data_IF_220775744168
#
_entry.id   IF_220775744168
#
_cell.length_a   1.000
_cell.length_b   1.000
_cell.length_c   1.000
_cell.angle_alpha   90.00
_cell.angle_beta   90.00
_cell.angle_gamma   90.00
#
_symmetry.space_group_name_H-M   'P 1'
#
loop_
_entity.id
_entity.type
_entity.pdbx_description
1 polymer ?
#
# COMPACT_ATOMS: atom_id res chain seq x y z
N UNK A 1 5.17 20.82 -21.19
CA UNK A 1 4.96 21.68 -20.40
C UNK A 1 6.15 22.98 -19.99
N UNK A 2 5.67 24.41 -19.66
CA UNK A 2 6.69 25.41 -19.36
C UNK A 2 7.04 26.00 -18.02
N UNK A 3 8.13 26.31 -18.14
CA UNK A 3 8.64 26.82 -16.59
C UNK A 3 7.64 28.11 -16.05
N UNK A 4 6.61 28.35 -17.03
CA UNK A 4 5.54 29.33 -16.51
C UNK A 4 4.83 28.60 -15.07
N UNK A 5 4.70 27.10 -15.05
CA UNK A 5 4.28 26.26 -14.08
C UNK A 5 4.17 26.43 -12.89
N UNK A 6 6.18 26.65 -12.55
CA UNK A 6 6.91 26.29 -11.30
C UNK A 6 6.98 27.50 -10.33
N UNK A 7 6.73 28.87 -10.40
CA UNK A 7 6.10 30.16 -9.93
C UNK A 7 5.20 30.10 -8.93
N UNK A 8 3.63 29.98 -9.90
CA UNK A 8 2.20 30.20 -9.44
C UNK A 8 2.33 28.74 -8.39
N UNK A 9 2.69 27.64 -8.90
CA UNK A 9 2.64 26.34 -8.02
C UNK A 9 3.62 26.82 -6.55
N UNK A 10 4.62 27.18 -6.78
CA UNK A 10 5.22 26.93 -5.53
C UNK A 10 5.05 27.60 -4.36
N UNK A 11 4.31 28.88 -5.13
CA UNK A 11 3.69 30.20 -4.45
C UNK A 11 2.24 29.70 -3.40
N UNK A 12 1.67 28.87 -4.38
CA UNK A 12 -0.02 28.27 -4.19
C UNK A 12 0.54 27.24 -2.63
N UNK A 13 1.92 26.49 -2.88
CA UNK A 13 1.87 25.42 -1.77
C UNK A 13 2.71 25.97 -0.81
N UNK A 14 3.70 27.26 -0.66
CA UNK A 14 3.88 27.91 0.39
C UNK A 14 3.04 28.55 1.17
N UNK A 15 1.41 29.00 0.37
CA UNK A 15 0.68 29.74 0.57
C UNK A 15 -0.20 28.65 1.85
N UNK A 16 -0.14 27.40 1.94
CA UNK A 16 -0.39 26.55 2.73
C UNK A 16 -0.66 25.27 2.58
N UNK A 17 0.13 24.58 2.17
CA UNK A 17 -0.28 22.72 1.94
C UNK A 17 -0.48 21.98 3.61
N UNK A 18 -0.86 20.86 3.30
CA UNK A 18 -1.42 20.17 4.61
C UNK A 18 -0.41 20.15 5.45
N UNK A 19 -0.57 20.16 6.32
CA UNK A 19 1.03 19.78 7.50
C UNK A 19 0.86 17.87 8.02
N UNK A 20 1.60 17.22 7.34
CA UNK A 20 1.78 15.58 7.45
C UNK A 20 3.16 15.59 7.92
N UNK A 21 3.28 14.50 8.65
CA UNK A 21 4.39 14.04 9.67
C UNK A 21 5.52 14.08 8.86
N UNK A 22 5.47 13.37 8.01
CA UNK A 22 6.90 13.37 7.14
C UNK A 22 7.19 14.50 6.30
N UNK A 23 6.42 15.76 6.42
CA UNK A 23 7.02 17.12 5.60
C UNK A 23 7.62 17.90 6.83
N UNK A 24 7.57 17.15 8.11
CA UNK A 24 7.81 18.17 9.18
C UNK A 24 9.63 17.86 9.17
N UNK A 25 10.20 16.73 8.33
CA UNK A 25 11.32 16.20 8.37
C UNK A 25 12.11 16.61 7.26
N UNK A 26 13.70 16.42 7.24
CA UNK A 26 14.19 15.85 5.88
C UNK A 26 15.60 14.32 5.96
N UNK A 27 14.86 14.21 7.35
CA UNK A 27 15.25 12.52 7.23
C UNK A 27 14.97 11.75 6.06
N UNK A 28 16.03 11.46 5.32
CA UNK A 28 16.06 10.17 4.33
C UNK A 28 14.78 9.13 4.85
N UNK A 29 15.19 8.42 5.64
CA UNK A 29 14.96 7.16 6.28
C UNK A 29 13.41 7.04 6.18
N UNK A 30 12.77 8.39 7.01
CA UNK A 30 11.48 8.82 7.19
C UNK A 30 10.60 9.18 6.26
N UNK A 31 11.22 10.19 5.35
CA UNK A 31 10.64 9.84 3.94
C UNK A 31 10.50 8.97 3.04
N UNK A 32 11.75 8.55 2.70
CA UNK A 32 11.41 6.75 2.48
C UNK A 32 10.39 5.83 2.79
N UNK A 33 10.47 5.99 4.26
CA UNK A 33 9.11 5.10 4.77
C UNK A 33 7.62 5.59 4.56
N UNK A 34 7.21 6.89 4.47
CA UNK A 34 6.07 7.43 4.06
C UNK A 34 5.75 7.46 2.57
N UNK A 35 6.81 7.57 1.55
CA UNK A 35 6.66 7.10 0.45
C UNK A 35 6.32 5.66 0.15
N UNK A 36 7.17 4.67 0.74
CA UNK A 36 6.48 3.44 0.56
C UNK A 36 5.32 3.01 0.83
N UNK A 37 4.99 3.38 2.16
CA UNK A 37 3.60 3.62 2.83
C UNK A 37 2.58 4.30 2.45
N UNK A 38 2.74 5.46 1.53
CA UNK A 38 1.68 6.03 0.44
C UNK A 38 1.40 5.59 -1.01
N UNK A 39 2.46 4.62 -1.05
CA UNK A 39 1.88 3.86 -2.56
C UNK A 39 0.65 2.94 -1.93
N UNK A 40 -0.04 3.20 -3.33
CA UNK A 40 -1.48 3.23 -3.70
C UNK A 40 -2.65 3.01 -1.84
N UNK A 41 -2.29 3.51 -0.86
CA UNK A 41 -2.75 3.88 0.50
C UNK A 41 -3.00 5.57 0.69
N UNK A 42 -4.29 5.89 1.05
CA UNK A 42 -4.55 7.04 1.33
C UNK A 42 -3.66 7.63 2.50
N UNK A 43 -3.28 9.37 2.48
CA UNK A 43 -3.20 9.66 3.55
C UNK A 43 -3.27 9.66 4.68
N UNK A 44 -4.81 10.01 5.22
CA UNK A 44 -5.25 9.60 5.97
C UNK A 44 -5.24 8.00 6.93
N UNK A 45 -4.85 7.22 6.19
CA UNK A 45 -4.90 6.26 6.58
C UNK A 45 -3.61 5.67 6.75
N UNK A 46 -2.30 6.28 6.41
CA UNK A 46 -1.01 6.22 6.64
C UNK A 46 -0.37 6.78 7.81
N UNK A 47 -0.97 8.08 8.35
CA UNK A 47 -0.50 8.91 9.37
C UNK A 47 -0.16 8.04 10.84
N UNK A 48 -1.68 7.06 11.26
CA UNK A 48 -1.23 6.36 12.73
C UNK A 48 -0.24 4.64 12.50
N UNK A 49 0.05 4.41 11.05
CA UNK A 49 0.96 3.35 10.50
C UNK A 49 2.55 4.40 10.47
N UNK A 50 2.53 5.08 10.19
CA UNK A 50 3.80 6.30 9.64
C UNK A 50 4.27 6.43 11.51
N UNK A 51 3.26 6.67 12.16
CA UNK A 51 4.36 7.18 13.91
C UNK A 51 4.36 5.56 14.55
N UNK A 52 3.43 4.75 14.49
CA UNK A 52 3.97 3.41 15.01
C UNK A 52 4.84 2.88 14.78
N UNK A 53 5.55 2.69 13.32
CA UNK A 53 6.36 2.36 12.68
C UNK A 53 7.45 3.15 12.90
N UNK A 54 7.42 4.26 13.11
CA UNK A 54 8.98 5.34 13.82
C UNK A 54 8.74 5.41 15.13
N UNK A 55 7.67 4.82 15.96
CA UNK A 55 8.06 4.37 17.35
C UNK A 55 8.88 3.11 17.76
N UNK A 56 8.96 2.26 16.67
CA UNK A 56 9.38 0.71 17.24
C UNK A 56 10.41 0.74 15.80
N UNK A 57 10.77 1.52 15.06
CA UNK A 57 12.33 1.25 14.27
C UNK A 57 12.86 2.75 14.31
N UNK A 58 13.03 3.41 15.23
CA UNK A 58 13.35 5.02 14.72
C UNK A 58 14.12 5.08 13.48
N UNK A 59 14.92 4.60 13.49
CA UNK A 59 16.02 4.23 12.53
C UNK A 59 16.08 3.35 11.33
N UNK A 60 16.83 3.76 9.97
CA UNK A 60 17.00 2.54 9.24
C UNK A 60 17.76 1.32 9.96
N UNK A 61 18.87 1.63 10.57
CA UNK A 61 19.35 0.06 11.53
C UNK A 61 18.50 -0.45 12.38
N UNK A 62 17.38 -0.08 13.32
CA UNK A 62 16.19 -0.74 13.72
C UNK A 62 15.31 -1.53 13.62
N UNK A 63 15.38 -0.87 12.02
CA UNK A 63 14.25 -1.48 10.90
C UNK A 63 14.91 -2.90 10.13
N UNK A 64 16.34 -2.70 9.71
CA UNK A 64 17.44 -3.29 9.09
C UNK A 64 16.92 -5.02 10.50
N UNK A 65 17.37 -4.80 11.78
CA UNK A 65 17.96 -5.69 13.15
C UNK A 65 16.01 -6.37 13.43
N UNK A 66 15.45 -5.29 12.63
CA UNK A 66 13.83 -5.71 13.45
C UNK A 66 13.38 -7.13 12.75
N UNK A 67 13.29 -8.56 13.65
CA UNK A 67 12.45 -9.72 13.32
C UNK A 67 11.73 -9.21 12.07
N UNK A 68 11.40 -10.32 11.32
CA UNK A 68 10.16 -10.51 10.48
C UNK A 68 9.00 -10.35 10.74
N UNK A 69 8.40 -11.11 11.95
CA UNK A 69 7.27 -10.93 12.48
C UNK A 69 6.52 -9.61 13.39
N UNK A 70 7.74 -8.81 13.88
CA UNK A 70 7.64 -7.49 14.00
C UNK A 70 7.01 -6.30 13.09
N UNK A 71 8.06 -6.83 12.12
CA UNK A 71 8.00 -5.30 10.96
C UNK A 71 6.63 -5.94 9.95
N UNK A 72 5.97 -7.00 9.99
CA UNK A 72 4.90 -7.78 9.41
C UNK A 72 3.55 -7.12 10.16
N UNK A 73 4.07 -7.28 11.17
CA UNK A 73 2.68 -6.85 12.61
C UNK A 73 2.03 -5.01 12.50
N UNK A 74 3.82 -4.51 12.56
CA UNK A 74 3.73 -3.41 12.29
C UNK A 74 3.05 -2.79 10.91
N UNK A 75 3.18 -3.41 9.99
CA UNK A 75 2.30 -3.31 8.60
C UNK A 75 1.19 -3.97 8.53
N UNK A 76 0.72 -4.21 9.61
CA UNK A 76 -0.41 -5.33 8.99
C UNK A 76 -1.65 -4.48 9.36
N UNK A 77 -2.75 -4.74 8.16
CA UNK A 77 -3.64 -3.94 7.58
C UNK A 77 -3.38 -2.62 6.76
N UNK A 78 -2.46 -2.40 6.23
CA UNK A 78 -1.95 -1.50 5.23
C UNK A 78 -2.03 -2.26 3.51
N UNK A 79 -1.82 -3.48 3.64
CA UNK A 79 -2.23 -4.35 2.37
C UNK A 79 -0.85 -4.11 1.62
N UNK A 80 -0.79 -4.89 0.55
CA UNK A 80 0.31 -4.84 -0.36
C UNK A 80 1.83 -5.23 0.33
N UNK A 81 1.80 -6.38 1.68
CA UNK A 81 3.02 -6.65 2.33
C UNK A 81 4.34 -7.11 1.67
N UNK A 82 4.33 -6.77 0.00
CA UNK A 82 6.02 -6.95 -0.43
C UNK A 82 6.02 -5.58 -0.08
N UNK A 83 5.91 -4.69 -0.36
CA UNK A 83 6.46 -3.01 0.07
C UNK A 83 7.04 -3.23 1.49
N UNK A 84 6.64 -3.28 2.53
CA UNK A 84 7.45 -3.78 3.86
C UNK A 84 8.42 -4.50 3.54
N UNK A 85 8.50 -6.14 3.39
CA UNK A 85 9.43 -6.90 2.70
C UNK A 85 10.67 -6.32 1.98
N UNK A 86 10.10 -5.74 0.94
CA UNK A 86 11.38 -4.92 0.27
C UNK A 86 12.28 -3.25 0.76
N UNK A 87 11.18 -2.60 1.52
CA UNK A 87 11.53 -2.25 2.73
C UNK A 87 12.75 -2.64 3.71
N UNK A 88 12.43 -3.50 4.27
CA UNK A 88 13.60 -4.34 5.31
C UNK A 88 14.38 -4.72 4.17
N UNK A 89 14.72 -5.31 3.25
CA UNK A 89 15.66 -5.71 2.25
C UNK A 89 16.75 -4.61 2.16
N UNK A 90 15.88 -3.55 1.78
CA UNK A 90 16.57 -1.96 1.35
C UNK A 90 16.90 -1.55 2.34
N UNK A 91 16.72 -1.41 3.41
CA UNK A 91 17.47 -1.46 4.48
C UNK A 91 18.43 -1.87 5.14
N UNK A 92 18.48 -3.17 5.04
CA UNK A 92 19.73 -4.49 5.24
C UNK A 92 20.79 -3.84 4.36
N UNK A 93 20.56 -3.35 2.80
CA UNK A 93 21.45 -3.13 2.21
C UNK A 93 21.70 -1.88 2.37
N UNK A 94 21.46 -0.55 2.76
CA UNK A 94 21.33 0.66 3.30
C UNK A 94 22.85 0.46 4.55
N UNK A 95 22.47 -0.67 5.40
CA UNK A 95 23.22 -0.47 6.31
C UNK A 95 24.46 -1.45 6.21
N UNK A 96 24.55 -2.41 5.13
CA UNK A 96 25.64 -2.99 4.74
C UNK A 96 26.54 -2.34 4.07
N UNK A 97 25.88 -1.89 2.73
CA UNK A 97 26.41 -1.11 2.05
C UNK A 97 27.19 0.03 2.09
N UNK A 98 25.96 1.26 2.52
CA UNK A 98 26.32 2.36 2.59
C UNK A 98 26.26 2.59 3.86
N UNK A 99 26.33 1.89 5.14
CA UNK A 99 26.69 1.87 6.67
C UNK A 99 25.81 2.35 7.30
N UNK A 100 24.40 2.66 7.25
CA UNK A 100 23.50 2.90 7.54
C UNK A 100 22.99 4.36 6.77
N UNK A 101 23.13 5.02 6.00
CA UNK A 101 23.18 6.45 5.55
C UNK A 101 22.77 5.49 4.37
N UNK A 102 21.11 6.25 3.95
CA UNK A 102 20.45 6.71 2.38
C UNK A 102 21.57 7.06 1.57
N UNK A 103 22.39 6.79 0.28
CA UNK A 103 22.62 7.22 -0.57
C UNK A 103 22.35 8.54 -1.28
N UNK A 104 22.87 9.89 -1.59
CA UNK A 104 22.39 11.04 -2.20
C UNK A 104 22.61 11.36 -3.32
N UNK A 105 22.35 9.87 -4.05
CA UNK A 105 22.24 9.32 -5.52
C UNK A 105 20.91 9.21 -5.73
N UNK A 106 20.50 9.70 -7.14
CA UNK A 106 19.09 8.78 -7.53
C UNK A 106 19.26 7.40 -8.45
N UNK A 107 20.61 7.60 -9.28
CA UNK A 107 20.71 5.92 -9.50
C UNK A 107 21.47 4.76 -8.75
N UNK A 108 21.86 5.41 -7.32
CA UNK A 108 22.07 4.36 -5.52
C UNK A 108 20.92 4.07 -5.36
N UNK A 109 19.35 5.01 -5.18
CA UNK A 109 18.23 4.84 -4.39
C UNK A 109 17.51 3.61 -5.60
N UNK A 110 17.59 4.11 -6.82
CA UNK A 110 16.90 3.45 -7.56
C UNK A 110 17.43 1.87 -7.70
N UNK A 111 18.40 1.95 -7.48
CA UNK A 111 19.02 -0.10 -7.00
C UNK A 111 18.35 -0.61 -6.22
N UNK A 112 17.89 0.07 -5.25
CA UNK A 112 17.54 -0.39 -3.52
C UNK A 112 16.28 -1.37 -3.76
N UNK A 113 16.10 -2.28 -3.09
CA UNK A 113 15.19 -2.93 -3.36
C UNK A 113 13.61 -2.63 -3.23
N UNK A 114 12.97 -2.52 -3.84
CA UNK A 114 11.42 -1.72 -3.79
C UNK A 114 11.27 -0.70 -3.82
N UNK A 115 12.44 0.52 -4.25
CA UNK A 115 12.25 1.53 -4.87
C UNK A 115 12.62 1.48 -6.62
N UNK A 116 11.52 2.16 -6.73
CA UNK A 116 11.15 2.34 -8.55
C UNK A 116 11.51 4.03 -8.67
N UNK A 117 11.45 4.85 -9.92
CA UNK A 117 11.21 5.74 -10.42
C UNK A 117 10.83 6.91 -9.68
N UNK A 118 9.85 6.81 -9.05
CA UNK A 118 9.07 7.62 -8.09
C UNK A 118 9.28 7.85 -6.54
N UNK A 119 9.54 6.87 -6.12
CA UNK A 119 10.26 6.95 -4.96
C UNK A 119 11.81 7.59 -4.71
N UNK A 120 12.32 6.90 -5.69
CA UNK A 120 13.70 7.23 -5.78
C UNK A 120 13.34 9.09 -5.80
N UNK A 121 13.06 9.56 -7.16
CA UNK A 121 13.05 11.19 -6.85
C UNK A 121 12.19 11.73 -5.90
N UNK A 122 11.21 10.77 -5.42
CA UNK A 122 10.70 11.75 -4.00
C UNK A 122 11.88 12.00 -3.31
N UNK A 123 12.51 10.79 -2.66
CA UNK A 123 13.50 10.97 -1.41
C UNK A 123 14.84 11.63 -1.89
N UNK A 124 15.52 11.40 -3.56
CA UNK A 124 16.44 12.43 -3.75
C UNK A 124 16.10 13.79 -3.85
N UNK A 125 15.03 14.36 -4.15
CA UNK A 125 14.41 15.59 -4.42
C UNK A 125 14.16 15.76 -3.15
N UNK A 126 13.72 15.83 -1.87
CA UNK A 126 12.96 15.91 -0.68
C UNK A 126 14.05 16.18 0.23
N UNK A 127 14.61 14.96 0.27
CA UNK A 127 15.87 14.56 1.63
C UNK A 127 17.13 15.48 1.48
N UNK A 128 17.09 14.84 -0.25
CA UNK A 128 19.05 15.50 -0.65
C UNK A 128 18.81 16.53 -1.58
N UNK A 129 17.67 17.82 -2.55
CA UNK A 129 17.54 18.66 -3.04
C UNK A 129 18.16 17.95 -4.46
N UNK A 130 18.04 16.79 -4.72
CA UNK A 130 18.90 16.46 -5.96
C UNK A 130 17.50 16.78 -6.77
N UNK A 131 16.92 17.46 -8.17
CA UNK A 131 16.74 17.72 -9.44
C UNK A 131 16.07 16.73 -9.96
N UNK A 132 15.39 15.66 -9.46
CA UNK A 132 14.50 14.48 -9.83
C UNK A 132 13.12 14.54 -10.06
N UNK A 133 12.49 13.77 -10.79
CA UNK A 133 10.91 13.95 -10.86
C UNK A 133 10.25 12.84 -10.06
N UNK A 134 9.60 13.24 -8.99
CA UNK A 134 8.58 12.23 -8.44
C UNK A 134 7.44 12.64 -8.73
N UNK A 135 7.10 11.43 -9.89
CA UNK A 135 6.02 11.18 -10.82
C UNK A 135 5.05 10.07 -10.34
N UNK A 136 4.28 10.62 -9.81
CA UNK A 136 2.56 9.54 -8.91
C UNK A 136 1.51 9.53 -9.72
N UNK A 137 0.74 9.02 -9.53
CA UNK A 137 -0.86 9.02 -10.08
C UNK A 137 -1.55 10.24 -10.37
N UNK A 138 -1.13 11.07 -9.21
CA UNK A 138 -1.58 12.10 -9.09
C UNK A 138 -0.60 13.51 -9.87
N UNK A 139 0.33 13.11 -9.91
CA UNK A 139 1.49 14.55 -11.13
C UNK A 139 1.19 13.24 -12.82
N UNK A 140 1.04 12.55 -12.90
CA UNK A 140 0.58 12.05 -14.22
C UNK A 140 -0.70 12.96 -14.71
N UNK A 141 -1.85 13.11 -13.90
CA UNK A 141 -3.16 13.13 -13.70
C UNK A 141 -3.19 14.95 -14.21
N UNK A 142 -2.01 15.72 -13.64
CA UNK A 142 -2.17 17.18 -13.46
C UNK A 142 -1.23 17.62 -14.73
N UNK A 143 -0.29 16.23 -14.76
CA UNK A 143 0.45 16.45 -15.85
C UNK A 143 -0.34 16.17 -17.61
N UNK A 144 -0.60 15.44 -17.22
CA UNK A 144 -2.35 14.93 -18.72
C UNK A 144 -2.82 16.44 -18.63
N UNK A 145 -3.83 16.76 -18.23
CA UNK A 145 -4.59 17.81 -17.95
C UNK A 145 -4.02 19.41 -18.19
N UNK A 146 -2.94 19.50 -17.70
CA UNK A 146 -2.26 20.59 -18.16
C UNK A 146 -1.82 20.80 -19.20
N UNK A 147 -1.61 19.57 -20.10
CA UNK A 147 -0.83 19.64 -21.55
C UNK A 147 -1.86 19.18 -22.50
N UNK A 148 -3.33 18.72 -21.68
CA UNK A 148 -4.39 18.08 -22.52
C UNK A 148 -4.01 16.92 -23.19
N UNK A 149 -2.89 16.07 -22.92
CA UNK A 149 -2.34 14.70 -23.08
C UNK A 149 -3.81 13.94 -23.14
N UNK A 150 -4.17 12.90 -24.13
CA UNK A 150 -5.43 12.27 -24.12
C UNK A 150 -4.88 10.81 -24.21
N UNK A 151 -3.20 10.08 -24.02
CA UNK A 151 -2.86 8.99 -23.95
C UNK A 151 -2.81 8.41 -23.09
N UNK A 152 -2.87 7.38 -22.79
CA UNK A 152 -3.34 5.99 -21.73
C UNK A 152 -2.13 6.42 -20.51
N UNK A 153 -2.57 6.74 -19.79
CA UNK A 153 -1.54 7.44 -18.51
C UNK A 153 -0.86 6.74 -17.63
N UNK A 154 -0.97 5.30 -18.12
CA UNK A 154 -0.73 3.85 -17.59
C UNK A 154 0.24 2.91 -18.34
N UNK A 155 -0.23 3.91 -19.76
CA UNK A 155 1.32 3.54 -21.10
C UNK A 155 2.75 3.77 -20.08
N UNK A 156 4.25 3.10 -20.37
CA UNK A 156 5.06 2.88 -19.79
C UNK A 156 5.67 3.86 -20.71
N UNK A 157 5.88 4.08 -22.19
CA UNK A 157 5.91 5.35 -22.82
C UNK A 157 5.47 6.52 -22.39
N UNK A 158 3.92 7.22 -22.45
CA UNK A 158 3.52 8.09 -22.02
C UNK A 158 4.22 8.52 -20.42
N UNK A 159 4.06 7.58 -19.45
CA UNK A 159 5.06 7.93 -18.49
C UNK A 159 6.19 8.16 -18.09
N UNK A 160 6.99 7.69 -19.19
CA UNK A 160 8.27 7.99 -19.95
C UNK A 160 8.47 9.75 -19.91
N UNK A 161 7.44 10.10 -21.19
CA UNK A 161 7.39 11.24 -21.60
C UNK A 161 6.75 11.84 -20.45
N UNK A 162 6.14 12.16 -19.77
CA UNK A 162 5.35 12.53 -18.58
C UNK A 162 6.67 12.97 -17.72
N UNK A 163 7.64 12.04 -17.08
CA UNK A 163 8.39 12.11 -16.38
C UNK A 163 9.46 13.09 -16.83
N UNK A 164 9.74 12.91 -18.31
CA UNK A 164 10.77 13.71 -19.07
C UNK A 164 10.27 15.43 -18.95
N UNK A 165 8.77 15.78 -19.06
CA UNK A 165 8.07 16.99 -19.23
C UNK A 165 8.65 17.77 -18.01
N UNK A 166 8.24 16.69 -16.40
CA UNK A 166 8.30 17.07 -15.30
C UNK A 166 9.42 17.62 -15.08
N UNK A 167 10.96 16.73 -14.95
CA UNK A 167 12.40 16.88 -15.17
C UNK A 167 12.58 18.53 -16.09
N UNK A 168 12.30 18.31 -16.87
CA UNK A 168 12.42 19.57 -17.65
C UNK A 168 12.01 21.04 -17.27
N UNK A 169 11.34 21.13 -15.89
CA UNK A 169 10.57 22.65 -15.24
C UNK A 169 11.28 22.15 -13.95
N UNK A 170 11.87 21.35 -13.05
CA UNK A 170 11.98 21.19 -11.79
C UNK A 170 12.91 22.19 -11.41
N UNK A 171 12.75 23.58 -10.47
CA UNK A 171 13.20 24.29 -10.26
C UNK A 171 14.67 23.46 -9.10
N UNK A 172 15.55 24.08 -9.83
CA UNK A 172 17.25 23.51 -8.67
C UNK A 172 17.42 23.91 -7.36
N UNK A 173 16.60 25.32 -7.34
CA UNK A 173 17.05 25.57 -5.40
C UNK A 173 15.84 25.19 -4.69
N UNK A 174 14.85 24.64 -5.25
CA UNK A 174 13.91 23.85 -4.17
C UNK A 174 12.93 22.75 -4.48
N UNK A 175 14.15 21.65 -5.04
CA UNK A 175 13.09 20.31 -6.02
C UNK A 175 12.26 19.52 -5.21
N UNK A 176 12.55 19.61 -4.14
CA UNK A 176 11.78 18.67 -3.18
C UNK A 176 10.24 19.53 -3.11
N UNK A 177 10.25 21.00 -2.61
CA UNK A 177 8.69 21.78 -2.63
C UNK A 177 8.13 21.83 -4.18
N UNK A 178 9.29 21.89 -5.04
CA UNK A 178 8.27 21.59 -6.58
C UNK A 178 7.52 20.28 -6.32
N UNK A 179 7.97 18.87 -6.15
CA UNK A 179 7.64 17.72 -6.50
C UNK A 179 6.56 17.69 -5.51
N UNK A 180 6.75 17.92 -4.03
CA UNK A 180 5.87 17.58 -3.34
C UNK A 180 4.47 18.65 -3.83
N UNK A 181 4.92 19.60 -3.84
CA UNK A 181 3.37 20.88 -4.79
C UNK A 181 2.43 20.46 -5.88
N UNK A 182 3.99 19.37 -6.81
CA UNK A 182 2.57 19.25 -7.70
C UNK A 182 2.18 17.85 -7.21
N UNK A 183 2.54 16.49 -6.85
CA UNK A 183 1.82 15.89 -5.35
C UNK A 183 0.22 16.62 -5.13
N UNK A 184 0.39 17.65 -4.01
CA UNK A 184 -0.57 17.78 -3.27
C UNK A 184 -1.63 18.62 -3.94
N UNK A 185 -0.83 19.19 -5.14
CA UNK A 185 -2.14 20.25 -6.29
C UNK A 185 -3.11 19.09 -7.24
N UNK A 186 -2.47 17.93 -7.58
CA UNK A 186 -3.67 16.63 -7.58
C UNK A 186 -4.08 15.92 -6.74
N UNK A 187 -3.59 16.21 -5.19
CA UNK A 187 -4.42 15.55 -4.06
C UNK A 187 -5.63 16.04 -3.62
N UNK A 188 -5.26 17.34 -3.55
CA UNK A 188 -6.83 18.26 -3.10
C UNK A 188 -6.96 19.57 -4.10
N UNK A 189 -6.95 19.62 -5.34
CA UNK A 189 -7.33 20.51 -6.02
C UNK A 189 -7.48 19.74 -7.50
N UNK A 190 -6.66 19.22 -8.50
CA UNK A 190 -6.90 18.62 -9.31
C UNK A 190 -7.06 17.12 -9.19
N UNK A 191 -8.16 16.54 -8.31
CA UNK A 191 -8.61 15.56 -7.96
C UNK A 191 -9.52 14.61 -9.23
N UNK A 192 -8.99 13.00 -8.34
CA UNK A 192 -9.87 11.84 -9.71
C UNK A 192 -11.29 11.94 -9.27
N UNK A 193 -12.09 10.85 -10.14
CA UNK A 193 -13.44 10.56 -9.97
C UNK A 193 -13.87 11.68 -9.27
N UNK A 194 -13.91 13.06 -9.96
CA UNK A 194 -15.32 14.00 -9.54
C UNK A 194 -14.32 14.80 -10.67
N UNK A 195 -15.36 16.55 -10.16
CA UNK A 195 -15.19 17.58 -11.02
C UNK A 195 -13.73 18.54 -10.10
N UNK A 196 -12.90 17.95 -10.85
CA UNK A 196 -11.56 19.33 -9.98
C UNK A 196 -12.09 20.70 -10.12
N UNK A 197 -11.14 21.30 -8.80
CA UNK A 197 -11.25 22.60 -8.24
C UNK A 197 -10.56 23.70 -8.91
N UNK A 198 -11.27 23.60 -9.89
CA UNK A 198 -10.34 24.15 -10.85
C UNK A 198 -10.30 25.87 -10.83
N UNK A 199 -11.02 26.44 -10.17
CA UNK A 199 -11.12 27.89 -9.42
C UNK A 199 -10.51 28.21 -8.74
N UNK A 200 -9.76 27.08 -8.17
CA UNK A 200 -9.06 27.18 -6.60
C UNK A 200 -7.42 27.01 -7.27
N UNK A 201 -7.22 26.44 -8.71
CA UNK A 201 -6.22 26.07 -9.15
C UNK A 201 -5.08 27.15 -9.77
N UNK A 202 -3.94 27.01 -8.77
CA UNK A 202 -2.61 27.92 -9.58
C UNK A 202 -2.50 28.21 -10.69
N UNK A 203 -2.53 26.73 -11.93
CA UNK A 203 -2.54 26.80 -12.44
C UNK A 203 -3.12 26.79 -13.85
N UNK A 204 -4.76 26.98 -13.31
CA UNK A 204 -5.97 27.24 -14.13
C UNK A 204 -5.76 27.80 -15.56
N UNK A 205 -5.22 29.18 -15.48
CA UNK A 205 -4.24 29.97 -16.95
C UNK A 205 -3.96 29.53 -17.73
N UNK A 206 -3.15 28.23 -17.35
CA UNK A 206 -2.16 27.50 -17.96
C UNK A 206 -2.89 25.88 -18.76
N UNK A 207 -3.89 25.52 -17.95
CA UNK A 207 -4.27 24.42 -17.78
C UNK A 207 -4.99 24.12 -19.24
N UNK A 208 -4.66 23.41 -20.02
CA UNK A 208 -5.43 23.21 -21.76
C UNK A 208 -6.77 22.02 -21.18
N UNK A 209 -6.77 21.25 -20.72
CA UNK A 209 -7.75 20.83 -20.56
C UNK A 209 -9.26 21.33 -19.62
N UNK A 210 -8.31 22.62 -18.91
CA UNK A 210 -9.51 23.13 -18.21
C UNK A 210 -10.32 24.37 -19.30
N UNK A 211 -9.52 24.63 -20.04
CA UNK A 211 -10.27 25.61 -21.29
C UNK A 211 -10.72 25.08 -22.66
N UNK A 212 -10.15 24.33 -22.67
CA UNK A 212 -10.79 23.26 -23.54
C UNK A 212 -12.23 21.83 -22.78
N UNK A 213 -12.20 22.24 -21.87
CA UNK A 213 -13.43 21.30 -20.86
C UNK A 213 -13.43 19.93 -21.27
N UNK A 214 -11.87 19.59 -20.61
CA UNK A 214 -11.90 18.10 -21.00
C UNK A 214 -11.70 17.41 -19.82
N UNK A 215 -11.48 18.23 -18.30
CA UNK A 215 -10.67 17.38 -16.82
C UNK A 215 -11.83 16.07 -16.82
N UNK A 216 -12.82 16.19 -17.34
CA UNK A 216 -13.88 14.97 -16.86
C UNK A 216 -13.12 13.07 -17.63
N UNK A 217 -12.64 13.81 -18.87
CA UNK A 217 -11.69 12.83 -19.61
C UNK A 217 -11.02 12.22 -19.44
N UNK A 218 -9.96 13.42 -19.43
CA UNK A 218 -8.59 13.62 -18.65
C UNK A 218 -8.40 13.61 -17.18
N UNK A 219 -7.57 12.35 -16.92
CA UNK A 219 -6.62 11.16 -18.07
C UNK A 219 -6.95 10.45 -18.40
N UNK A 220 -6.81 9.60 -19.73
CA UNK A 220 -7.18 8.39 -20.39
C UNK A 220 -6.82 7.75 -19.49
N UNK A 221 -6.69 6.27 -19.24
CA UNK A 221 -6.68 5.15 -18.77
C UNK A 221 -6.95 3.64 -19.28
N UNK A 222 -5.89 2.93 -19.41
CA UNK A 222 -5.94 1.12 -20.17
C UNK A 222 -7.36 1.10 -19.53
N UNK A 223 -8.61 -0.05 -20.06
CA UNK A 223 -9.47 -0.54 -19.67
C UNK A 223 -9.01 -1.52 -18.57
N UNK A 224 -8.95 -1.49 -17.31
CA UNK A 224 -9.19 -2.39 -16.38
C UNK A 224 -9.76 -3.92 -16.55
N UNK A 225 -8.92 -4.78 -16.32
CA UNK A 225 -9.00 -6.44 -16.59
C UNK A 225 -9.64 -6.95 -15.89
N UNK A 226 -10.75 -7.72 -15.85
CA UNK A 226 -11.84 -8.40 -15.22
C UNK A 226 -11.45 -8.89 -14.24
N UNK A 227 -11.47 -9.32 -13.30
CA UNK A 227 -10.60 -9.82 -11.53
C UNK A 227 -11.21 -11.36 -12.26
N UNK A 228 -10.55 -11.78 -11.67
CA UNK A 228 -10.70 -13.57 -11.57
C UNK A 228 -11.31 -13.87 -10.45
N UNK A 229 -12.35 -14.39 -9.76
CA UNK A 229 -13.24 -14.32 -9.33
C UNK A 229 -13.05 -15.98 -8.69
N UNK A 230 -12.10 -16.20 -7.14
CA UNK A 230 -12.04 -17.51 -6.31
C UNK A 230 -13.06 -17.52 -5.27
N UNK A 231 -13.39 -19.11 -5.50
CA UNK A 231 -14.31 -19.30 -4.48
C UNK A 231 -13.27 -20.35 -3.17
N UNK A 232 -13.63 -19.69 -1.97
CA UNK A 232 -13.24 -20.51 -1.09
C UNK A 232 -14.08 -21.15 0.39
N UNK A 233 -13.41 -22.34 1.26
CA UNK A 233 -14.36 -22.52 2.22
C UNK A 233 -13.24 -21.50 3.17
N UNK A 234 -13.52 -21.17 4.69
CA UNK A 234 -12.82 -20.41 5.15
C UNK A 234 -13.30 -21.15 6.54
N UNK A 235 -12.00 -21.82 7.45
CA UNK A 235 -12.43 -22.03 9.27
C UNK A 235 -12.02 -21.06 9.63
N UNK A 236 -12.77 -21.28 10.96
CA UNK A 236 -12.37 -21.13 11.88
C UNK A 236 -12.20 -22.01 13.27
N UNK A 237 -11.24 -23.01 13.40
CA UNK A 237 -11.52 -23.84 14.01
C UNK A 237 -10.82 -22.93 15.71
N UNK A 238 -12.07 -24.20 16.73
CA UNK A 238 -11.00 -23.93 18.30
C UNK A 238 -11.38 -25.14 18.45
N UNK A 239 -9.83 -25.41 19.43
CA UNK A 239 -10.74 -26.06 20.68
C UNK A 239 -9.68 -25.71 21.98
N UNK A 240 -11.09 -25.62 22.53
CA UNK A 240 -11.06 -24.78 24.07
C UNK A 240 -10.91 -23.65 23.67
N UNK A 241 -10.07 -22.63 24.80
CA UNK A 241 -10.23 -21.59 24.74
C UNK A 241 -9.04 -21.17 23.48
N UNK A 242 -8.25 -21.82 22.76
CA UNK A 242 -7.31 -21.62 21.13
C UNK A 242 -8.12 -21.37 20.25
N UNK A 243 -7.57 -20.73 19.05
CA UNK A 243 -7.73 -20.66 17.75
C UNK A 243 -6.90 -21.28 16.71
N UNK A 244 -7.08 -22.26 15.91
CA UNK A 244 -5.83 -22.67 15.25
C UNK A 244 -5.73 -21.57 13.87
N UNK A 245 -4.73 -21.57 13.49
CA UNK A 245 -4.17 -20.77 12.75
C UNK A 245 -2.71 -21.58 11.66
N UNK A 246 -2.97 -21.15 10.39
CA UNK A 246 -1.22 -21.43 10.08
C UNK A 246 -0.46 -20.35 8.75
N UNK A 247 0.41 -20.17 8.57
CA UNK A 247 1.29 -19.83 7.83
C UNK A 247 1.33 -20.12 6.57
N UNK A 248 0.97 -19.41 5.78
CA UNK A 248 1.03 -19.03 4.26
C UNK A 248 2.23 -19.53 3.37
N UNK A 249 2.40 -20.16 2.32
CA UNK A 249 3.93 -20.12 2.01
C UNK A 249 4.76 -19.08 1.24
N UNK A 250 5.86 -19.62 1.30
CA UNK A 250 7.02 -18.19 1.09
C UNK A 250 6.58 -17.09 -0.28
N UNK A 251 5.54 -18.30 -1.39
CA UNK A 251 5.52 -17.46 -2.30
C UNK A 251 4.37 -17.41 -2.85
N UNK A 252 3.71 -16.56 -3.45
CA UNK A 252 2.18 -16.41 -4.16
C UNK A 252 1.54 -15.57 -3.29
N UNK A 253 0.15 -15.28 -3.50
CA UNK A 253 -0.71 -14.13 -3.06
C UNK A 253 -0.62 -14.42 -1.31
N UNK A 254 -0.16 -13.00 -0.70
CA UNK A 254 -0.04 -13.11 1.30
C UNK A 254 1.26 -13.89 1.42
N UNK A 255 1.75 -14.02 0.87
CA UNK A 255 3.09 -15.37 0.67
C UNK A 255 3.57 -14.66 2.38
N UNK A 256 3.91 -15.77 3.27
CA UNK A 256 4.63 -15.83 4.85
C UNK A 256 3.37 -15.20 5.81
N UNK A 257 2.42 -14.94 5.47
CA UNK A 257 1.52 -14.35 6.39
C UNK A 257 0.42 -15.43 7.55
N UNK A 258 0.39 -15.05 8.37
CA UNK A 258 -1.21 -15.79 9.24
C UNK A 258 -2.25 -15.95 8.52
N UNK A 259 -3.16 -17.40 8.07
CA UNK A 259 -4.32 -17.65 7.76
C UNK A 259 -5.39 -18.16 8.69
N UNK A 260 -6.29 -17.98 8.34
CA UNK A 260 -7.44 -19.18 8.71
C UNK A 260 -7.44 -20.20 7.65
N UNK A 261 -7.28 -21.75 8.39
CA UNK A 261 -7.42 -22.65 7.45
C UNK A 261 -8.12 -22.42 6.16
N UNK A 262 -8.11 -22.83 5.12
CA UNK A 262 -9.20 -22.70 3.83
C UNK A 262 -8.97 -23.67 3.10
N UNK A 263 -10.33 -24.48 2.00
CA UNK A 263 -10.16 -24.77 0.90
C UNK A 263 -10.51 -23.76 -0.31
N UNK A 264 -9.60 -24.20 -1.44
CA UNK A 264 -9.44 -23.43 -2.95
C UNK A 264 -10.82 -23.42 -3.04
N UNK A 265 -12.04 -23.96 -2.48
CA UNK A 265 -13.25 -24.42 -3.51
C UNK A 265 -14.11 -24.18 -2.22
N UNK A 266 -15.10 -23.77 -3.34
CA UNK A 266 -16.83 -23.66 -2.06
C UNK A 266 -16.85 -25.63 -1.84
N UNK A 267 -17.38 -25.69 -0.17
CA UNK A 267 -17.93 -26.46 -0.02
C UNK A 267 -19.02 -26.65 1.23
N UNK A 268 -19.91 -27.35 0.92
CA UNK A 268 -21.80 -27.21 1.44
C UNK A 268 -21.63 -28.03 2.71
N UNK A 269 -22.61 -27.70 3.72
CA UNK A 269 -21.80 -28.57 5.25
C UNK A 269 -21.56 -29.83 5.08
N UNK A 270 -22.51 -30.53 4.09
CA UNK A 270 -22.42 -31.47 4.86
C UNK A 270 -20.73 -32.61 3.93
N UNK A 271 -20.22 -31.94 2.71
CA UNK A 271 -18.89 -32.66 2.10
C UNK A 271 -18.16 -31.68 3.43
N UNK A 272 -18.41 -30.73 3.61
CA UNK A 272 -17.23 -30.35 4.62
C UNK A 272 -16.79 -30.87 5.68
N UNK A 273 -18.20 -31.49 6.35
CA UNK A 273 -18.07 -32.43 7.33
C UNK A 273 -17.35 -34.09 6.60
N UNK A 274 -17.63 -33.88 5.97
CA UNK A 274 -17.08 -35.93 5.34
C UNK A 274 -15.81 -35.61 4.75
N UNK A 275 -14.91 -34.35 4.54
CA UNK A 275 -13.70 -34.02 3.98
C UNK A 275 -12.80 -33.13 5.29
N UNK A 276 -13.09 -32.90 6.31
CA UNK A 276 -13.07 -32.75 8.04
C UNK A 276 -12.59 -33.98 8.24
N UNK A 277 -13.51 -34.75 8.33
CA UNK A 277 -13.53 -36.14 8.79
C UNK A 277 -12.29 -36.90 8.16
N UNK A 278 -11.81 -37.01 7.08
CA UNK A 278 -10.94 -37.70 5.97
C UNK A 278 -9.93 -36.92 6.02
N UNK A 279 -9.61 -35.86 6.72
CA UNK A 279 -7.69 -34.70 7.17
C UNK A 279 -8.17 -34.86 8.82
N UNK A 280 -8.75 -35.80 9.40
CA UNK A 280 -8.72 -36.29 10.64
C UNK A 280 -8.77 -35.96 11.88
N UNK A 281 -10.08 -34.48 11.35
CA UNK A 281 -10.57 -33.49 12.40
C UNK A 281 -11.48 -33.96 13.24
N UNK A 282 -11.14 -33.80 14.75
CA UNK A 282 -12.22 -34.45 15.39
C UNK A 282 -13.31 -33.03 15.74
N UNK A 283 -14.30 -33.18 14.99
CA UNK A 283 -15.37 -32.27 15.31
C UNK A 283 -16.46 -32.68 15.86
N UNK A 284 -16.64 -31.53 17.02
CA UNK A 284 -17.75 -31.37 18.20
C UNK A 284 -19.14 -30.70 17.43
N UNK A 285 -18.97 -29.88 16.93
CA UNK A 285 -19.52 -28.70 16.94
C UNK A 285 -19.14 -27.99 15.47
N UNK A 286 -20.20 -27.57 14.06
CA UNK A 286 -20.06 -26.65 13.07
C UNK A 286 -21.04 -26.25 13.05
N UNK A 287 -20.90 -24.82 12.76
CA UNK A 287 -21.49 -23.16 12.63
C UNK A 287 -20.95 -22.90 11.32
N UNK A 288 -22.09 -22.54 11.00
CA UNK A 288 -22.10 -21.30 9.43
C UNK A 288 -21.67 -20.20 9.71
N UNK A 289 -20.85 -19.64 9.00
CA UNK A 289 -20.67 -18.23 9.56
C UNK A 289 -21.48 -17.64 8.05
N UNK A 290 -21.38 -16.50 7.92
CA UNK A 290 -22.00 -15.20 7.53
C UNK A 290 -20.78 -15.27 6.00
N UNK A 291 -20.97 -15.41 4.98
CA UNK A 291 -20.07 -15.53 3.98
C UNK A 291 -19.61 -13.91 3.58
N UNK A 292 -18.37 -13.92 3.67
CA UNK A 292 -17.57 -12.78 3.47
C UNK A 292 -17.16 -12.29 1.77
N UNK A 293 -16.83 -11.38 1.33
CA UNK A 293 -15.89 -10.74 0.09
C UNK A 293 -14.97 -10.08 0.04
N UNK A 294 -13.70 -10.66 -0.12
CA UNK A 294 -12.27 -9.68 -0.15
C UNK A 294 -11.79 -9.66 -1.70
N UNK A 295 -12.19 -7.38 -2.48
CA UNK A 295 -11.52 -7.85 -3.41
C UNK A 295 -9.83 -7.47 -3.56
N UNK A 296 -8.93 -8.15 -4.07
CA UNK A 296 -7.49 -7.78 -4.70
C UNK A 296 -7.64 -6.90 -5.85
N UNK A 297 -6.68 -6.40 -6.11
CA UNK A 297 -6.70 -5.61 -7.65
C UNK A 297 -6.66 -6.45 -9.00
N UNK A 298 -5.78 -8.26 -8.69
CA UNK A 298 -6.53 -9.00 -9.66
C UNK A 298 -7.26 -9.96 -9.85
N UNK A 299 -7.54 -10.35 -8.12
CA UNK A 299 -8.58 -11.64 -7.81
C UNK A 299 -9.50 -11.05 -6.72
N UNK A 300 -10.38 -11.56 -6.66
CA UNK A 300 -11.72 -11.28 -6.14
C UNK A 300 -11.90 -12.69 -5.33
N UNK A 301 -11.76 -12.71 -4.00
CA UNK A 301 -12.25 -14.17 -3.00
C UNK A 301 -13.85 -13.69 -2.47
N UNK A 302 -14.05 -14.98 -3.08
CA UNK A 302 -15.78 -15.44 -2.18
C UNK A 302 -15.55 -16.14 -1.28
N UNK A 303 -16.13 -15.96 0.10
CA UNK A 303 -15.64 -17.17 1.12
C UNK A 303 -16.82 -17.45 1.61
N UNK A 304 -16.83 -18.63 2.30
CA UNK A 304 -18.02 -19.07 2.93
C UNK A 304 -17.30 -19.51 4.09
N UNK A 305 -17.60 -19.20 5.23
CA UNK A 305 -16.77 -19.37 6.54
C UNK A 305 -17.61 -20.26 7.66
N UNK A 306 -17.36 -21.14 8.37
CA UNK A 306 -17.75 -21.85 9.22
C UNK A 306 -16.61 -21.89 10.40
N UNK A 307 -17.61 -22.08 11.51
CA UNK A 307 -16.90 -21.89 12.89
C UNK A 307 -17.01 -23.80 12.57
N UNK A 308 -15.82 -24.01 13.65
CA UNK A 308 -15.23 -25.56 13.76
C UNK A 308 -15.05 -26.08 15.46
N UNK A 309 -15.86 -26.68 16.18
CA UNK A 309 -15.06 -26.95 17.65
C UNK A 309 -14.59 -28.42 17.46
N UNK A 310 -13.39 -28.55 18.07
CA UNK A 310 -12.82 -29.77 17.53
C UNK A 310 -12.25 -30.22 19.11
N UNK A 311 -12.56 -31.70 19.20
CA UNK A 311 -11.90 -32.33 20.69
C UNK A 311 -10.95 -32.15 20.74
N UNK A 312 -10.12 -32.20 19.77
CA UNK A 312 -8.66 -31.93 20.16
C UNK A 312 -7.80 -31.39 19.18
N UNK A 313 -6.57 -30.71 19.21
CA UNK A 313 -5.98 -29.62 18.32
C UNK A 313 -4.78 -30.70 17.19
N UNK A 314 -5.59 -30.09 16.17
CA UNK A 314 -4.88 -30.31 14.66
C UNK A 314 -3.23 -30.41 14.69
N UNK A 315 -2.46 -30.93 14.90
CA UNK A 315 -0.79 -31.01 14.76
C UNK A 315 -0.30 -30.28 13.46
N UNK A 316 -1.26 -30.00 12.71
CA UNK A 316 -0.67 -29.09 10.87
C UNK A 316 -1.54 -27.51 11.01
N UNK A 317 -2.09 -27.26 12.49
CA UNK A 317 -2.06 -25.77 13.15
C UNK A 317 -1.32 -25.44 14.10
N UNK A 318 -0.57 -23.35 14.53
CA UNK A 318 -0.90 -23.55 15.31
C UNK A 318 -1.96 -23.05 16.10
N UNK A 319 -1.99 -23.44 17.27
CA UNK A 319 -2.85 -22.82 18.16
C UNK A 319 -2.78 -22.02 18.97
N UNK A 320 -3.35 -20.48 18.94
CA UNK A 320 -2.76 -19.39 19.81
C UNK A 320 -4.04 -19.12 20.57
N UNK A 321 -3.91 -18.19 21.58
CA UNK A 321 -5.23 -17.78 21.74
C UNK A 321 -5.60 -16.11 21.33
N UNK A 322 -6.80 -16.03 21.32
CA UNK A 322 -7.41 -14.75 20.71
C UNK A 322 -6.58 -13.55 21.27
N UNK A 323 -6.00 -13.64 22.37
CA UNK A 323 -5.04 -12.53 23.21
C UNK A 323 -3.75 -12.15 21.55
N UNK A 324 -3.03 -13.59 22.03
CA UNK A 324 -2.08 -13.55 20.55
C UNK A 324 -2.43 -13.08 19.20
N UNK A 325 -3.42 -14.27 18.82
CA UNK A 325 -3.92 -13.62 17.52
C UNK A 325 -3.80 -12.39 17.45
N UNK A 326 -4.58 -11.50 18.22
CA UNK A 326 -4.72 -10.21 17.60
C UNK A 326 -3.10 -9.57 18.32
N UNK A 327 -2.04 -9.54 18.62
CA UNK A 327 -0.74 -8.85 19.62
C UNK A 327 0.14 -9.53 18.43
N UNK A 328 0.27 -10.95 18.16
CA UNK A 328 1.49 -11.17 17.47
C UNK A 328 1.55 -11.89 16.46
N UNK A 329 0.02 -12.01 15.90
CA UNK A 329 0.25 -12.77 14.46
C UNK A 329 -0.50 -11.55 13.45
N UNK A 330 0.18 -11.46 12.40
CA UNK A 330 -0.51 -10.33 11.44
C UNK A 330 -1.33 -11.43 10.26
N UNK A 331 -2.32 -11.05 10.42
CA UNK A 331 -3.63 -11.62 9.64
C UNK A 331 -4.05 -10.44 8.00
N UNK A 332 -3.94 -11.18 7.10
CA UNK A 332 -4.38 -10.24 5.98
C UNK A 332 -6.31 -9.50 6.74
N UNK A 333 -6.34 -8.76 6.21
CA UNK A 333 -7.74 -8.14 6.03
C UNK A 333 -9.30 -9.02 5.25
N UNK A 334 -8.67 -9.70 4.91
CA UNK A 334 -9.57 -10.69 4.06
C UNK A 334 -10.46 -11.72 5.24
N UNK A 335 -9.73 -12.12 5.94
CA UNK A 335 -10.31 -12.86 7.50
C UNK A 335 -11.13 -11.97 8.53
N UNK A 336 -11.06 -10.34 8.63
CA UNK A 336 -11.80 -9.89 9.77
C UNK A 336 -13.40 -9.71 9.46
N UNK A 337 -13.63 -10.13 8.88
CA UNK A 337 -14.98 -10.62 9.06
C UNK A 337 -15.22 -12.38 9.81
N UNK A 338 -14.62 -12.85 9.81
CA UNK A 338 -14.64 -13.98 10.25
C UNK A 338 -14.55 -14.36 11.58
N UNK A 339 -12.80 -13.40 11.70
CA UNK A 339 -13.08 -13.01 13.67
C UNK A 339 -13.50 -12.39 14.45
N UNK A 340 -14.18 -11.57 13.80
CA UNK A 340 -15.30 -10.99 15.03
C UNK A 340 -15.72 -12.23 15.56
N UNK A 341 -16.45 -13.24 15.27
CA UNK A 341 -17.22 -14.08 16.06
C UNK A 341 -16.35 -14.59 17.30
N UNK A 342 -15.09 -14.54 17.34
CA UNK A 342 -13.96 -14.43 18.48
C UNK A 342 -14.23 -13.32 19.42
N UNK A 343 -14.70 -12.04 18.63
CA UNK A 343 -14.70 -11.07 19.42
C UNK A 343 -15.39 -10.68 20.11
N UNK A 344 -16.64 -11.52 20.01
CA UNK A 344 -18.07 -11.27 20.44
C UNK A 344 -18.03 -12.04 22.00
N UNK A 345 -17.18 -13.47 21.73
CA UNK A 345 -17.31 -14.12 22.91
C UNK A 345 -16.26 -14.09 24.13
N UNK A 346 -15.58 -12.59 24.24
CA UNK A 346 -14.69 -12.53 25.20
C UNK A 346 -15.80 -10.86 25.82
#
# INVERSE_FOLDING_TARGET
MTGAVTEPLLAWYDAGHRDLPWRRTRDPYRIWLSEIMLQQTRVEAVIPYYERFLSACPTVRDLADAPEETYLKLWEGLGYYSRVRNLHKAAQVICDTYGGQMPADHAALLKLPGIGDYTAGAVASIAFDIAEPAVDGNVLRVVARITGDERPIDDAKVKKDMRAQVAAIIPHDRPGAFNQAMMELGAVVCIPNGAPRCGDCPLMHLCRACHEQTTDRIPVRTPKKVRTVVHRTVLLPRCGGLVGIRKRPDTGLLARMWELPAYEHPLEPSALRDQLAADGWKVERMLSLRPAKHIFTHIEWHMTGYYVELSEPVEDLTWVTPSALRGDYALPSAFRAFLKVIEEET
#
